data_IF_408139923410
#
_entry.id   IF_408139923410
#
_cell.length_a   1.000
_cell.length_b   1.000
_cell.length_c   1.000
_cell.angle_alpha   90.00
_cell.angle_beta   90.00
_cell.angle_gamma   90.00
#
_symmetry.space_group_name_H-M   'P 1'
#
loop_
_entity.id
_entity.type
_entity.pdbx_description
1 polymer ?
#
# COMPACT_ATOMS: atom_id res chain seq x y z
N UNK A 1 8.57 8.57 -84.00
CA UNK A 1 7.95 7.59 -83.38
C UNK A 1 7.99 7.69 -81.90
N UNK A 2 6.63 8.41 -80.99
CA UNK A 2 5.69 8.18 -81.89
C UNK A 2 4.64 6.97 -80.42
N UNK A 3 3.76 7.05 -79.68
CA UNK A 3 2.09 7.66 -79.61
C UNK A 3 2.19 7.36 -77.89
N UNK A 4 1.91 7.74 -77.32
CA UNK A 4 0.29 8.87 -76.84
C UNK A 4 -0.79 7.98 -76.69
N UNK A 5 -1.72 8.26 -75.79
CA UNK A 5 -3.29 8.14 -75.96
C UNK A 5 -3.03 6.52 -74.80
N UNK A 6 -4.18 6.38 -74.60
CA UNK A 6 -5.74 7.46 -73.59
C UNK A 6 -6.75 6.65 -73.35
N UNK A 7 -7.29 7.55 -72.11
CA UNK A 7 -8.44 6.90 -71.43
C UNK A 7 -9.76 6.84 -72.33
N UNK A 8 -10.41 5.98 -72.03
CA UNK A 8 -11.85 5.88 -71.12
C UNK A 8 -12.41 4.79 -69.69
N UNK A 9 -13.11 4.75 -69.00
CA UNK A 9 -14.28 5.70 -69.06
C UNK A 9 -15.56 5.33 -67.69
N UNK A 10 -16.63 5.46 -67.25
CA UNK A 10 -17.65 5.27 -66.17
C UNK A 10 -18.94 4.41 -66.96
N UNK A 11 -19.11 3.75 -65.94
CA UNK A 11 -20.37 3.51 -65.32
C UNK A 11 -20.91 3.30 -63.90
N UNK A 12 -21.73 3.99 -63.39
CA UNK A 12 -22.83 3.51 -62.39
C UNK A 12 -23.29 2.52 -61.99
N UNK A 13 -23.23 2.08 -60.21
CA UNK A 13 -24.83 1.64 -59.96
C UNK A 13 -24.65 1.90 -58.55
N UNK A 14 -25.60 2.99 -57.67
CA UNK A 14 -26.53 2.46 -56.79
C UNK A 14 -26.25 2.01 -55.43
N UNK A 15 -26.61 2.37 -54.01
CA UNK A 15 -26.57 1.61 -52.85
C UNK A 15 -26.90 1.72 -51.61
N UNK A 16 -27.88 2.90 -51.84
CA UNK A 16 -28.51 3.32 -50.72
C UNK A 16 -28.01 3.58 -49.20
N UNK A 17 -27.73 5.18 -48.73
CA UNK A 17 -27.49 4.98 -47.85
C UNK A 17 -28.99 5.18 -46.65
N UNK A 18 -29.10 4.56 -45.60
CA UNK A 18 -30.24 4.70 -44.29
C UNK A 18 -30.21 6.16 -43.91
N UNK A 19 -30.60 7.59 -43.90
CA UNK A 19 -31.19 8.65 -43.27
C UNK A 19 -31.17 8.83 -42.09
N UNK A 20 -30.48 10.15 -41.35
CA UNK A 20 -30.84 10.34 -39.93
C UNK A 20 -32.64 11.31 -39.88
N UNK A 21 -33.18 11.10 -38.90
CA UNK A 21 -34.20 11.92 -38.13
C UNK A 21 -33.90 12.76 -38.06
N UNK A 22 -34.42 14.13 -38.22
CA UNK A 22 -34.65 15.31 -37.49
C UNK A 22 -35.75 15.83 -36.43
N UNK A 23 -35.05 16.22 -35.51
CA UNK A 23 -36.04 17.46 -34.76
C UNK A 23 -37.66 16.93 -34.72
N UNK A 24 -38.13 16.77 -33.45
CA UNK A 24 -39.79 17.23 -32.99
C UNK A 24 -39.75 17.61 -31.61
N UNK A 25 -40.16 19.43 -31.83
CA UNK A 25 -40.39 19.80 -30.20
C UNK A 25 -41.67 19.34 -29.61
N UNK A 26 -41.81 18.92 -28.32
CA UNK A 26 -42.56 19.04 -27.39
C UNK A 26 -41.98 18.84 -26.32
N UNK A 27 -42.36 20.57 -25.39
CA UNK A 27 -41.65 21.28 -24.28
C UNK A 27 -42.80 20.53 -22.68
N UNK A 28 -42.77 21.08 -21.81
CA UNK A 28 -42.82 20.98 -20.39
C UNK A 28 -42.31 20.05 -19.43
N UNK A 29 -42.26 20.10 -18.14
CA UNK A 29 -42.15 19.26 -16.90
C UNK A 29 -40.73 19.94 -15.96
N UNK A 30 -40.01 21.10 -16.44
CA UNK A 30 -39.27 21.49 -15.49
C UNK A 30 -39.43 21.36 -13.82
N UNK A 31 -38.26 20.43 -13.25
CA UNK A 31 -38.24 20.47 -11.80
C UNK A 31 -37.21 21.34 -11.34
N UNK A 32 -36.35 22.18 -11.47
CA UNK A 32 -35.30 22.74 -11.04
C UNK A 32 -35.35 22.83 -9.35
N UNK A 33 -34.85 22.24 -8.59
CA UNK A 33 -34.33 22.28 -7.32
C UNK A 33 -33.67 23.29 -6.83
N UNK A 34 -33.99 24.56 -6.23
CA UNK A 34 -33.09 25.64 -5.92
C UNK A 34 -32.79 24.99 -4.65
N UNK A 35 -31.17 25.56 -4.75
CA UNK A 35 -30.13 24.96 -3.99
C UNK A 35 -29.91 26.31 -3.02
N UNK A 36 -30.39 27.45 -1.98
CA UNK A 36 -30.96 28.52 -1.67
C UNK A 36 -29.68 28.18 -0.61
N UNK A 37 -28.84 29.48 -1.02
CA UNK A 37 -27.49 30.17 -0.40
C UNK A 37 -28.33 30.81 1.20
N UNK A 38 -28.22 30.14 2.47
CA UNK A 38 -28.57 31.08 3.28
C UNK A 38 -27.35 32.15 3.65
N UNK A 39 -27.98 33.25 4.09
CA UNK A 39 -27.51 34.70 4.20
C UNK A 39 -26.50 34.40 5.60
N UNK A 40 -25.88 35.15 6.08
CA UNK A 40 -25.18 35.11 7.26
C UNK A 40 -26.28 36.24 7.89
N UNK A 41 -26.62 36.24 8.84
CA UNK A 41 -26.81 36.89 9.97
C UNK A 41 -25.49 37.98 10.72
N UNK A 42 -25.50 39.01 10.35
CA UNK A 42 -24.35 40.31 10.93
C UNK A 42 -25.17 40.29 12.61
N UNK A 43 -24.94 40.48 13.41
CA UNK A 43 -25.63 41.56 14.34
C UNK A 43 -24.51 42.54 14.69
N UNK A 44 -25.61 43.56 14.26
CA UNK A 44 -24.94 44.59 14.88
C UNK A 44 -25.47 45.62 16.28
N UNK A 45 -24.29 45.46 16.70
CA UNK A 45 -24.63 46.24 17.99
C UNK A 45 -24.06 47.74 18.08
N UNK A 46 -25.49 49.04 18.36
CA UNK A 46 -25.35 49.72 17.76
C UNK A 46 -24.66 51.10 19.25
N UNK A 47 -23.35 51.76 18.86
CA UNK A 47 -23.19 53.04 19.72
C UNK A 47 -21.83 53.45 19.54
N UNK A 48 -21.12 54.71 18.34
CA UNK A 48 -21.91 55.85 18.63
C UNK A 48 -20.62 56.98 18.91
N UNK A 49 -20.62 57.72 17.79
CA UNK A 49 -19.47 58.65 18.29
C UNK A 49 -19.27 59.48 16.47
N UNK A 50 -19.19 60.72 16.74
CA UNK A 50 -19.05 61.75 15.92
C UNK A 50 -17.25 61.86 15.61
N UNK A 51 -16.45 62.19 14.76
CA UNK A 51 -17.47 63.14 13.76
C UNK A 51 -16.05 63.96 12.82
N UNK A 52 -16.11 64.56 11.79
CA UNK A 52 -14.60 65.28 10.66
C UNK A 52 -13.89 64.14 10.58
N UNK A 53 -13.05 64.64 9.17
CA UNK A 53 -12.80 65.19 8.30
C UNK A 53 -11.32 65.38 8.50
N UNK A 54 -10.16 65.38 6.78
CA UNK A 54 -10.58 66.03 5.98
C UNK A 54 -9.47 65.02 5.04
N UNK A 55 -10.40 65.75 3.94
CA UNK A 55 -9.18 65.03 1.88
C UNK A 55 -8.26 64.16 2.15
N UNK A 56 -8.22 63.35 1.06
CA UNK A 56 -7.12 63.63 -0.14
C UNK A 56 -6.37 64.58 -0.40
N UNK A 57 -4.45 63.86 -0.69
CA UNK A 57 -3.93 64.17 -1.91
C UNK A 57 -2.79 63.40 -2.42
N UNK A 58 -2.76 62.77 -3.93
CA UNK A 58 -1.34 62.55 -4.58
C UNK A 58 -1.00 63.90 -5.82
N UNK A 59 0.21 64.12 -5.66
CA UNK A 59 0.61 63.60 -7.23
C UNK A 59 2.18 63.08 -6.85
N UNK A 60 2.77 63.20 -8.15
CA UNK A 60 3.88 62.25 -8.43
C UNK A 60 5.09 62.39 -8.53
N UNK A 61 6.34 62.01 -9.08
CA UNK A 61 7.76 62.08 -9.96
C UNK A 61 8.91 62.39 -9.27
N UNK A 62 10.20 62.50 -9.55
CA UNK A 62 10.69 61.69 -10.42
C UNK A 62 12.08 61.37 -10.59
N UNK A 63 12.86 60.52 -10.73
CA UNK A 63 13.94 60.27 -11.35
C UNK A 63 15.20 61.07 -10.69
N UNK A 64 16.50 60.36 -11.07
CA UNK A 64 17.98 60.34 -11.08
C UNK A 64 18.69 60.34 -9.77
N UNK A 65 19.53 60.08 -9.27
CA UNK A 65 21.09 59.34 -10.41
C UNK A 65 22.33 59.15 -9.41
N UNK A 66 22.67 57.64 -9.94
CA UNK A 66 23.99 57.18 -10.23
C UNK A 66 25.43 57.78 -9.27
N UNK A 67 26.34 56.85 -9.26
CA UNK A 67 27.80 56.95 -9.25
C UNK A 67 28.52 57.33 -7.37
N UNK A 68 29.69 56.87 -7.26
CA UNK A 68 30.03 55.80 -7.38
C UNK A 68 31.17 55.51 -6.17
N UNK A 69 32.54 54.19 -6.29
CA UNK A 69 33.62 53.88 -5.58
C UNK A 69 33.88 54.47 -4.33
N UNK A 70 34.88 54.01 -3.42
CA UNK A 70 36.07 52.89 -3.74
C UNK A 70 36.49 52.21 -2.39
N UNK A 71 37.08 51.01 -2.27
CA UNK A 71 38.56 50.36 -1.45
C UNK A 71 38.77 51.47 -0.71
N UNK A 72 39.78 50.64 0.27
CA UNK A 72 40.38 49.28 0.33
C UNK A 72 40.75 48.58 2.08
N UNK A 73 41.03 47.56 2.54
CA UNK A 73 40.97 46.64 3.74
C UNK A 73 42.58 47.02 4.81
N UNK A 74 42.49 46.10 5.94
CA UNK A 74 44.00 45.39 6.40
C UNK A 74 43.52 45.11 7.72
N UNK A 75 43.63 43.68 8.39
CA UNK A 75 44.11 43.16 9.50
C UNK A 75 43.54 41.48 9.86
N UNK A 76 44.40 40.94 9.90
CA UNK A 76 44.35 39.93 10.88
C UNK A 76 44.82 40.04 12.18
N UNK A 77 44.48 39.02 13.32
CA UNK A 77 45.96 38.59 13.94
C UNK A 77 45.78 36.97 14.33
N UNK A 78 47.02 36.41 14.67
CA UNK A 78 46.88 34.96 14.53
C UNK A 78 46.30 34.18 15.58
N UNK A 79 46.36 33.06 15.60
CA UNK A 79 46.62 31.59 16.00
C UNK A 79 47.22 31.89 17.98
N UNK A 80 46.48 31.10 18.36
CA UNK A 80 47.22 30.20 19.80
C UNK A 80 46.35 29.25 20.29
N UNK A 81 46.92 28.18 19.93
CA UNK A 81 47.34 26.87 20.42
C UNK A 81 48.34 26.56 22.08
N UNK A 82 46.99 26.35 22.91
CA UNK A 82 47.77 25.17 23.95
C UNK A 82 47.11 24.55 24.34
N UNK A 83 48.07 23.04 24.35
CA UNK A 83 47.46 21.55 25.19
C UNK A 83 48.14 21.87 26.64
N UNK A 84 47.63 21.19 27.13
CA UNK A 84 48.18 20.87 28.73
C UNK A 84 47.72 19.28 29.05
N UNK A 85 48.61 18.95 30.05
CA UNK A 85 48.40 17.24 30.07
C UNK A 85 48.05 17.48 31.89
N UNK A 86 47.83 16.05 31.99
CA UNK A 86 47.69 14.85 33.22
C UNK A 86 46.93 15.02 34.30
N UNK A 87 46.36 13.89 34.80
CA UNK A 87 46.67 13.74 36.24
C UNK A 87 45.52 13.84 36.94
N UNK A 88 44.96 12.98 37.24
CA UNK A 88 44.16 12.09 38.11
C UNK A 88 43.64 12.24 39.55
N UNK A 89 42.79 13.20 39.88
CA UNK A 89 42.33 11.74 41.15
C UNK A 89 40.90 11.71 42.17
N UNK A 90 41.04 10.32 42.00
CA UNK A 90 39.54 10.82 43.30
C UNK A 90 39.19 11.69 43.76
N UNK A 91 37.82 11.58 44.79
CA UNK A 91 36.85 10.40 45.25
C UNK A 91 35.23 10.93 45.27
N UNK A 92 34.74 9.26 45.98
CA UNK A 92 33.53 9.31 46.29
C UNK A 92 31.96 9.34 46.10
N UNK A 93 31.92 8.30 45.77
CA UNK A 93 30.49 7.76 46.07
C UNK A 93 29.32 8.94 46.67
N UNK A 94 28.15 7.97 46.12
CA UNK A 94 26.82 7.82 46.19
C UNK A 94 25.61 7.11 45.29
N UNK A 95 24.68 6.88 45.89
CA UNK A 95 24.21 5.90 45.40
C UNK A 95 22.96 5.81 44.24
N UNK A 96 22.54 4.72 43.67
CA UNK A 96 21.49 4.35 43.07
C UNK A 96 20.82 4.41 43.55
N UNK A 97 19.04 4.46 43.27
CA UNK A 97 17.93 3.61 43.52
C UNK A 97 17.25 2.90 42.13
N UNK A 98 17.70 1.73 41.98
CA UNK A 98 16.82 0.76 41.05
C UNK A 98 15.44 0.54 42.05
N UNK A 99 14.50 0.89 41.26
CA UNK A 99 12.89 0.48 41.34
C UNK A 99 12.20 -0.71 40.39
N UNK A 100 12.13 -2.19 40.71
CA UNK A 100 11.67 -2.67 39.92
C UNK A 100 10.05 -2.90 40.62
N UNK A 101 9.02 -2.97 39.19
CA UNK A 101 8.16 -3.48 39.92
C UNK A 101 7.39 -4.90 38.90
N UNK A 102 7.32 -5.89 40.22
CA UNK A 102 6.58 -6.99 39.74
C UNK A 102 5.12 -6.73 39.48
N UNK A 103 4.72 -7.64 38.40
CA UNK A 103 3.35 -7.67 38.52
C UNK A 103 2.64 -8.96 38.64
N UNK A 104 2.00 -8.78 40.00
CA UNK A 104 0.94 -9.66 40.91
C UNK A 104 -0.56 -9.68 40.86
N UNK A 105 -1.05 -10.84 40.28
CA UNK A 105 -2.17 -10.67 40.60
C UNK A 105 -3.12 -11.05 41.96
N UNK A 106 -4.45 -10.89 41.93
CA UNK A 106 -5.33 -11.24 43.16
C UNK A 106 -6.24 -11.92 42.77
N UNK A 107 -6.02 -13.37 42.77
CA UNK A 107 -6.98 -14.15 42.99
C UNK A 107 -7.75 -13.98 43.88
N UNK A 108 -9.32 -13.60 43.77
CA UNK A 108 -10.30 -13.08 44.88
C UNK A 108 -11.59 -14.34 45.03
N UNK A 109 -11.68 -15.09 45.81
CA UNK A 109 -12.48 -16.49 45.85
C UNK A 109 -13.42 -15.87 46.51
N UNK A 110 -15.00 -16.29 46.11
CA UNK A 110 -16.07 -15.56 46.95
C UNK A 110 -17.40 -16.96 46.53
N UNK A 111 -17.18 -18.04 47.24
CA UNK A 111 -18.15 -18.90 47.40
C UNK A 111 -19.49 -18.34 48.13
N UNK A 112 -21.00 -18.35 47.35
CA UNK A 112 -21.78 -18.98 47.91
C UNK A 112 -22.51 -19.46 47.10
N UNK A 113 -24.06 -20.37 47.78
CA UNK A 113 -24.90 -21.35 47.27
C UNK A 113 -26.20 -20.75 47.05
N UNK A 114 -26.27 -22.22 46.17
CA UNK A 114 -27.98 -22.55 45.80
C UNK A 114 -28.17 -22.29 44.43
N UNK A 115 -28.98 -23.21 43.89
CA UNK A 115 -29.70 -23.05 42.95
C UNK A 115 -30.38 -24.47 41.88
N UNK A 116 -30.32 -25.44 42.85
CA UNK A 116 -30.75 -26.71 41.61
C UNK A 116 -32.68 -26.38 41.51
N UNK A 117 -32.80 -26.16 40.56
CA UNK A 117 -34.25 -26.62 39.65
C UNK A 117 -34.04 -27.71 38.89
N UNK A 118 -34.69 -28.37 38.61
CA UNK A 118 -34.85 -29.45 37.68
C UNK A 118 -36.30 -30.23 37.87
N UNK A 119 -37.02 -30.16 36.71
CA UNK A 119 -38.30 -30.66 36.90
C UNK A 119 -39.01 -29.64 35.43
N UNK A 120 -39.75 -29.86 34.66
CA UNK A 120 -40.23 -31.56 34.20
C UNK A 120 -40.31 -31.05 32.61
N UNK A 121 -40.45 -32.69 31.73
CA UNK A 121 -40.94 -32.19 30.06
C UNK A 121 -41.92 -32.26 30.02
N UNK A 122 -43.06 -32.36 29.12
CA UNK A 122 -43.83 -32.57 28.10
C UNK A 122 -44.48 -31.77 27.12
N UNK A 123 -45.21 -32.25 25.95
CA UNK A 123 -45.62 -31.40 25.00
C UNK A 123 -45.58 -31.27 23.48
N UNK A 124 -45.31 -32.50 23.09
CA UNK A 124 -45.82 -33.19 21.66
C UNK A 124 -46.79 -31.66 20.68
N UNK A 125 -46.11 -31.84 19.55
CA UNK A 125 -46.53 -31.39 18.31
C UNK A 125 -46.68 -30.45 17.06
N UNK A 126 -46.49 -30.95 15.96
CA UNK A 126 -46.62 -30.72 14.53
C UNK A 126 -45.36 -30.33 13.55
N UNK A 127 -45.26 -30.88 12.76
CA UNK A 127 -45.04 -30.91 11.63
C UNK A 127 -45.83 -31.74 10.52
N UNK A 128 -45.84 -30.44 8.93
CA UNK A 128 -46.53 -31.07 7.88
C UNK A 128 -45.82 -32.08 6.88
N UNK A 129 -46.72 -32.63 6.05
CA UNK A 129 -45.71 -33.61 5.21
C UNK A 129 -45.11 -32.76 3.94
N UNK A 130 -44.49 -33.68 3.77
CA UNK A 130 -43.91 -34.23 2.17
C UNK A 130 -43.58 -33.22 1.40
N UNK A 131 -43.43 -33.58 0.18
CA UNK A 131 -41.69 -34.11 0.24
C UNK A 131 -41.22 -34.09 -0.99
N UNK A 132 -39.51 -34.43 -0.68
CA UNK A 132 -38.24 -34.51 -2.29
C UNK A 132 -37.31 -33.81 -1.72
N UNK A 133 -36.46 -34.98 -0.56
CA UNK A 133 -34.79 -34.31 -1.37
C UNK A 133 -34.46 -35.62 -1.22
N UNK A 134 -34.00 -36.36 -2.38
CA UNK A 134 -32.73 -37.44 -2.45
C UNK A 134 -31.85 -36.94 -1.77
N UNK A 135 -30.82 -37.89 -0.98
CA UNK A 135 -29.49 -37.42 -0.79
C UNK A 135 -28.63 -37.94 -2.21
N UNK A 136 -27.77 -36.80 -2.49
CA UNK A 136 -26.40 -37.29 -2.92
C UNK A 136 -25.38 -38.36 -2.38
N UNK A 137 -25.32 -39.36 -2.56
CA UNK A 137 -24.34 -40.15 -1.81
C UNK A 137 -22.91 -39.78 -1.96
N UNK A 138 -22.01 -39.92 -1.45
CA UNK A 138 -21.05 -39.56 -1.12
C UNK A 138 -20.45 -41.15 -1.54
N UNK A 139 -19.37 -41.21 -2.44
CA UNK A 139 -18.82 -42.38 -2.56
C UNK A 139 -17.19 -42.83 -2.10
N UNK A 140 -18.21 -43.41 -1.59
CA UNK A 140 -16.31 -43.70 -0.23
C UNK A 140 -16.31 -45.38 -0.43
N UNK A 141 -15.30 -45.73 -1.72
CA UNK A 141 -15.12 -46.99 -1.98
C UNK A 141 -14.54 -47.64 -0.91
N UNK A 142 -14.80 -48.68 -0.02
CA UNK A 142 -14.09 -49.26 0.77
C UNK A 142 -14.26 -50.54 -0.31
N UNK A 143 -13.11 -50.85 -0.53
CA UNK A 143 -12.28 -52.41 -1.30
C UNK A 143 -11.85 -52.97 0.06
N UNK A 144 -12.79 -54.04 0.27
CA UNK A 144 -12.00 -55.18 1.70
C UNK A 144 -11.84 -56.39 0.60
N UNK A 145 -10.37 -56.21 0.61
CA UNK A 145 -10.39 -57.80 -0.03
C UNK A 145 -9.07 -58.77 0.88
N UNK A 146 -9.09 -59.86 0.66
CA UNK A 146 -8.85 -60.74 1.62
C UNK A 146 -7.21 -61.05 1.89
N UNK A 147 -7.34 -60.33 3.21
CA UNK A 147 -5.49 -60.72 3.92
C UNK A 147 -5.48 -62.25 4.10
N UNK A 148 -4.75 -63.01 3.21
CA UNK A 148 -4.08 -64.28 3.27
C UNK A 148 -3.43 -64.31 4.38
N UNK A 149 -2.89 -64.27 5.58
CA UNK A 149 -1.59 -64.64 6.58
C UNK A 149 -1.00 -66.43 5.55
N UNK A 150 0.45 -65.29 5.30
CA UNK A 150 2.04 -66.03 5.15
C UNK A 150 2.37 -66.34 6.31
N UNK A 151 2.98 -67.69 6.22
CA UNK A 151 3.13 -68.65 7.38
C UNK A 151 4.91 -68.09 7.87
N UNK A 152 5.18 -68.18 9.43
CA UNK A 152 6.07 -66.91 9.93
C UNK A 152 7.40 -68.13 9.40
N UNK A 153 8.23 -67.11 8.72
CA UNK A 153 9.88 -68.22 8.65
C UNK A 153 10.33 -67.75 9.74
N UNK A 154 11.29 -68.85 10.51
CA UNK A 154 12.13 -69.02 11.38
C UNK A 154 13.29 -68.39 11.53
N UNK A 155 12.91 -68.00 12.64
CA UNK A 155 14.27 -67.32 13.65
C UNK A 155 15.95 -67.44 13.09
N UNK A 156 16.50 -67.08 12.32
CA UNK A 156 17.86 -67.76 12.67
C UNK A 156 18.67 -66.93 13.19
N UNK A 157 19.23 -67.26 14.11
CA UNK A 157 20.71 -66.81 14.63
C UNK A 157 21.33 -66.41 13.92
N UNK A 158 22.43 -65.36 13.84
CA UNK A 158 23.34 -65.16 13.18
C UNK A 158 23.79 -64.14 13.44
N UNK A 159 25.11 -64.04 13.99
CA UNK A 159 26.00 -62.51 14.25
C UNK A 159 26.24 -61.52 13.90
N UNK A 160 25.85 -60.87 15.10
CA UNK A 160 26.39 -59.29 14.76
C UNK A 160 28.16 -59.54 14.25
N UNK A 161 27.63 -58.90 13.15
CA UNK A 161 28.99 -58.72 12.25
C UNK A 161 29.66 -57.05 12.47
N UNK A 162 30.45 -56.37 13.01
CA UNK A 162 31.17 -55.27 13.54
C UNK A 162 31.54 -54.78 12.12
N UNK A 163 31.05 -54.43 10.44
CA UNK A 163 31.23 -54.10 9.44
C UNK A 163 30.53 -52.91 8.75
N UNK A 164 29.53 -52.72 8.82
CA UNK A 164 28.37 -51.94 8.33
C UNK A 164 28.72 -50.47 8.47
N UNK A 165 29.55 -50.30 7.56
CA UNK A 165 29.82 -48.13 7.56
C UNK A 165 28.76 -47.13 7.64
N UNK A 166 28.81 -46.15 8.43
CA UNK A 166 27.49 -45.61 8.09
C UNK A 166 27.15 -44.57 6.71
N UNK A 167 25.80 -45.02 6.07
CA UNK A 167 25.40 -44.88 5.12
C UNK A 167 26.57 -44.00 4.41
N UNK A 168 26.91 -44.24 3.10
CA UNK A 168 28.31 -43.46 2.92
C UNK A 168 27.93 -42.06 2.51
N UNK A 169 28.65 -40.59 2.45
CA UNK A 169 27.98 -39.29 2.04
C UNK A 169 27.45 -39.07 0.97
N UNK A 170 26.83 -38.16 0.65
CA UNK A 170 25.73 -38.57 -0.66
C UNK A 170 27.45 -37.83 -1.41
N UNK A 171 27.51 -38.17 -2.52
CA UNK A 171 28.03 -37.25 -3.43
C UNK A 171 27.87 -36.14 -3.74
N UNK A 172 28.80 -35.55 -4.47
CA UNK A 172 28.70 -34.01 -4.84
C UNK A 172 27.85 -33.90 -5.92
N UNK A 173 27.76 -34.85 -6.73
CA UNK A 173 26.86 -35.22 -7.89
C UNK A 173 25.32 -35.31 -7.63
N UNK A 174 25.34 -36.23 -6.33
CA UNK A 174 23.89 -36.23 -5.73
C UNK A 174 23.27 -35.36 -5.30
N UNK A 175 24.27 -34.47 -4.25
CA UNK A 175 24.29 -33.18 -3.62
C UNK A 175 23.11 -31.79 -4.75
N UNK A 176 24.24 -32.07 -6.18
CA UNK A 176 24.06 -31.34 -7.17
C UNK A 176 22.42 -31.65 -7.95
N UNK A 177 21.82 -32.92 -7.81
CA UNK A 177 20.74 -33.03 -8.57
C UNK A 177 19.60 -33.02 -7.58
N UNK A 178 19.98 -33.39 -6.22
CA UNK A 178 19.11 -33.13 -5.51
C UNK A 178 19.23 -31.74 -4.96
N UNK A 179 19.68 -30.67 -5.22
CA UNK A 179 19.38 -29.17 -5.04
C UNK A 179 18.45 -28.49 -6.17
N UNK A 180 19.00 -29.15 -7.70
CA UNK A 180 18.09 -28.66 -8.58
C UNK A 180 17.02 -29.18 -8.93
N UNK A 181 16.48 -30.68 -8.40
CA UNK A 181 14.99 -31.40 -8.44
C UNK A 181 14.67 -30.17 -7.26
N UNK A 182 14.86 -29.88 -6.63
CA UNK A 182 14.32 -28.98 -5.00
C UNK A 182 13.45 -27.93 -5.94
N UNK A 183 15.07 -27.06 -6.24
CA UNK A 183 14.71 -25.49 -6.81
C UNK A 183 13.98 -25.82 -8.13
N UNK A 184 13.65 -26.53 -9.03
CA UNK A 184 12.52 -27.27 -9.54
C UNK A 184 11.86 -27.31 -9.62
N UNK A 185 11.00 -28.09 -8.33
CA UNK A 185 9.79 -28.75 -7.29
C UNK A 185 9.31 -27.39 -6.71
N UNK A 186 10.50 -26.39 -6.10
CA UNK A 186 10.12 -24.65 -5.85
C UNK A 186 9.34 -24.01 -7.02
N UNK A 187 10.12 -23.61 -8.14
CA UNK A 187 9.71 -22.83 -9.31
C UNK A 187 8.60 -23.54 -9.55
N UNK A 188 8.21 -24.79 -9.78
CA UNK A 188 6.66 -25.36 -10.13
C UNK A 188 5.35 -25.17 -9.27
N UNK A 189 5.63 -25.25 -7.91
CA UNK A 189 4.89 -24.47 -7.13
C UNK A 189 4.57 -23.33 -6.89
N UNK A 190 5.50 -22.20 -7.11
CA UNK A 190 5.85 -21.03 -6.78
C UNK A 190 4.54 -20.39 -8.30
N UNK A 191 4.81 -21.14 -9.56
CA UNK A 191 3.75 -20.76 -10.46
C UNK A 191 3.11 -21.38 -10.92
N UNK A 192 2.14 -22.45 -9.73
CA UNK A 192 1.15 -22.47 -9.47
C UNK A 192 0.35 -21.75 -8.97
N UNK A 193 1.26 -21.00 -7.68
CA UNK A 193 0.26 -19.76 -6.80
C UNK A 193 1.04 -18.69 -7.20
N UNK A 194 1.06 -18.33 -8.42
CA UNK A 194 1.09 -16.70 -8.81
C UNK A 194 -0.35 -16.19 -8.91
N UNK A 195 -0.62 -14.67 -8.13
CA UNK A 195 -2.09 -14.62 -8.18
C UNK A 195 -2.74 -13.88 -9.08
N UNK A 196 -3.51 -14.06 -9.71
CA UNK A 196 -4.50 -13.46 -10.88
C UNK A 196 -3.97 -11.78 -10.50
N UNK A 197 -3.38 -11.37 -11.81
CA UNK A 197 -3.00 -10.19 -12.60
C UNK A 197 -1.85 -9.66 -11.82
N UNK A 198 -1.09 -10.46 -11.39
CA UNK A 198 0.28 -9.98 -10.68
C UNK A 198 1.41 -9.73 -12.08
N UNK A 199 1.63 -8.70 -12.10
CA UNK A 199 2.88 -8.14 -13.21
C UNK A 199 4.22 -9.13 -13.77
N UNK A 200 4.51 -9.32 -14.55
CA UNK A 200 5.39 -10.22 -15.09
C UNK A 200 6.93 -9.64 -14.77
N UNK A 201 6.97 -8.45 -14.46
CA UNK A 201 8.28 -8.26 -14.62
C UNK A 201 8.96 -8.25 -12.56
N UNK A 202 7.70 -8.00 -11.92
CA UNK A 202 7.51 -8.10 -10.52
C UNK A 202 7.55 -9.89 -9.90
N UNK A 203 6.54 -10.47 -10.73
CA UNK A 203 6.03 -11.83 -10.87
C UNK A 203 7.57 -13.16 -10.38
N UNK A 204 8.72 -12.62 -11.33
CA UNK A 204 10.38 -13.47 -11.25
C UNK A 204 11.07 -13.14 -9.86
N UNK A 205 11.15 -11.48 -9.71
CA UNK A 205 11.38 -11.13 -8.48
C UNK A 205 10.82 -12.12 -6.97
N UNK A 206 9.78 -11.99 -6.95
CA UNK A 206 8.84 -12.22 -6.29
C UNK A 206 8.35 -13.84 -5.54
N UNK A 207 8.41 -14.52 -6.61
CA UNK A 207 8.09 -15.90 -6.97
C UNK A 207 8.44 -16.88 -6.20
N UNK A 208 9.65 -16.46 -5.25
CA UNK A 208 9.99 -17.48 -3.72
C UNK A 208 9.20 -17.19 -2.89
N UNK A 209 8.58 -15.80 -2.75
CA UNK A 209 7.44 -16.20 -1.84
C UNK A 209 5.96 -16.87 -1.50
N UNK A 210 6.02 -16.85 -3.13
CA UNK A 210 4.23 -18.01 -3.53
C UNK A 210 4.60 -19.28 -3.09
N UNK A 211 5.80 -19.43 -2.75
CA UNK A 211 5.89 -20.77 -2.34
C UNK A 211 6.06 -21.31 -0.67
N UNK A 212 5.88 -20.19 -0.01
CA UNK A 212 6.66 -20.30 1.22
C UNK A 212 5.15 -20.47 2.05
N UNK A 213 5.08 -20.99 3.19
CA UNK A 213 4.16 -21.97 4.02
C UNK A 213 3.28 -20.14 4.74
N UNK A 214 3.98 -19.10 4.86
CA UNK A 214 2.87 -17.87 5.43
C UNK A 214 2.15 -17.59 3.95
N UNK A 215 2.46 -17.44 2.58
CA UNK A 215 1.52 -17.40 1.85
C UNK A 215 0.78 -17.57 1.27
N UNK A 216 0.77 -19.54 1.37
CA UNK A 216 -0.07 -20.23 0.68
C UNK A 216 -1.32 -20.03 2.33
N UNK A 217 -0.94 -19.90 3.39
CA UNK A 217 -1.86 -19.31 4.23
C UNK A 217 -2.36 -18.40 4.23
N UNK A 218 -1.95 -17.10 3.87
CA UNK A 218 -2.68 -16.17 3.48
C UNK A 218 -3.59 -16.01 2.51
N UNK A 219 -3.40 -16.55 0.99
CA UNK A 219 -4.25 -16.74 0.20
C UNK A 219 -5.51 -17.68 0.81
N UNK A 220 -5.14 -18.81 1.49
CA UNK A 220 -6.19 -19.56 1.73
C UNK A 220 -7.09 -19.05 2.78
N UNK A 221 -6.60 -18.00 3.84
CA UNK A 221 -7.18 -16.57 4.47
C UNK A 221 -7.90 -15.70 3.82
N UNK A 222 -7.40 -15.17 2.85
CA UNK A 222 -7.88 -13.92 2.07
C UNK A 222 -9.40 -15.05 1.08
N UNK A 223 -9.16 -16.21 0.79
CA UNK A 223 -9.73 -16.73 0.24
C UNK A 223 -11.28 -17.28 0.82
N UNK A 224 -10.89 -17.63 2.06
CA UNK A 224 -11.98 -18.38 3.22
C UNK A 224 -12.67 -16.84 3.47
N UNK A 225 -12.28 -15.67 3.86
CA UNK A 225 -12.96 -14.18 4.30
C UNK A 225 -13.91 -13.89 3.08
N UNK A 226 -13.35 -14.17 1.69
CA UNK A 226 -14.23 -13.30 0.51
C UNK A 226 -15.30 -14.58 0.15
N UNK A 227 -15.19 -16.07 0.88
CA UNK A 227 -16.95 -16.57 1.13
C UNK A 227 -17.88 -15.65 1.85
N UNK A 228 -17.06 -15.41 2.98
CA UNK A 228 -17.84 -15.42 4.16
C UNK A 228 -18.41 -13.48 4.32
N UNK A 229 -17.57 -12.67 3.73
CA UNK A 229 -17.77 -10.81 3.71
C UNK A 229 -17.21 -10.47 2.50
N UNK A 230 -17.51 -9.20 2.41
CA UNK A 230 -17.01 -8.49 1.38
C UNK A 230 -15.67 -7.90 1.33
N UNK A 231 -14.45 -8.11 0.96
CA UNK A 231 -13.27 -7.99 1.30
C UNK A 231 -12.98 -7.14 -0.16
N UNK A 232 -12.01 -6.02 0.38
CA UNK A 232 -11.33 -4.70 -0.57
C UNK A 232 -9.92 -4.92 -0.90
N UNK A 233 -9.00 -4.99 -1.40
CA UNK A 233 -9.91 -4.42 -3.03
C UNK A 233 -10.68 -5.81 -3.80
N UNK A 234 -11.86 -5.75 -4.98
CA UNK A 234 -11.55 -6.86 -5.43
C UNK A 234 -10.02 -7.68 -6.28
N UNK A 235 -10.42 -9.25 -6.56
CA UNK A 235 -9.23 -9.91 -6.57
C UNK A 235 -8.27 -10.05 -7.94
N UNK A 236 -8.99 -9.52 -8.67
CA UNK A 236 -8.31 -8.55 -9.87
C UNK A 236 -7.32 -7.37 -9.74
N UNK A 237 -7.87 -6.71 -8.43
CA UNK A 237 -7.07 -5.15 -8.26
C UNK A 237 -6.17 -4.70 -6.92
N UNK A 238 -6.39 -6.44 -6.07
CA UNK A 238 -5.18 -6.75 -5.26
C UNK A 238 -3.67 -6.54 -5.60
N UNK A 239 -3.35 -6.40 -6.76
CA UNK A 239 -1.24 -6.55 -7.21
C UNK A 239 -1.33 -4.98 -8.08
N UNK A 240 -2.81 -4.57 -8.36
CA UNK A 240 -2.32 -3.21 -9.38
C UNK A 240 -1.32 -2.35 -9.15
N UNK A 241 -0.50 -1.96 -8.22
CA UNK A 241 0.52 -1.33 -7.75
C UNK A 241 1.31 -2.61 -8.94
N UNK A 242 1.54 -3.97 -9.04
CA UNK A 242 2.33 -4.41 -10.42
C UNK A 242 2.07 -4.24 -11.49
N UNK A 243 0.98 -3.70 -11.68
CA UNK A 243 0.72 -3.51 -13.38
C UNK A 243 0.94 -1.87 -13.56
N UNK A 244 1.01 -1.26 -13.23
CA UNK A 244 1.50 0.23 -13.56
C UNK A 244 2.83 0.73 -14.29
N UNK A 245 3.94 -0.25 -13.52
CA UNK A 245 5.09 -0.04 -14.09
C UNK A 245 6.26 -1.15 -14.34
N UNK A 246 7.14 -1.34 -14.92
CA UNK A 246 7.71 -2.31 -14.51
C UNK A 246 8.79 -1.89 -13.09
N UNK A 247 9.23 -3.18 -12.45
CA UNK A 247 9.64 -3.07 -11.01
C UNK A 247 11.31 -2.72 -11.15
N UNK A 248 12.24 -2.30 -12.10
CA UNK A 248 13.07 -1.65 -12.16
C UNK A 248 13.18 -0.07 -12.40
N UNK A 249 11.81 0.44 -13.05
CA UNK A 249 11.20 1.85 -13.28
C UNK A 249 10.67 2.55 -11.72
N UNK A 250 10.63 1.69 -10.89
CA UNK A 250 10.73 2.64 -10.13
C UNK A 250 11.22 3.43 -8.94
N UNK A 251 10.55 4.65 -9.17
CA UNK A 251 11.72 5.86 -8.96
C UNK A 251 11.91 6.16 -7.44
N UNK A 252 10.14 6.44 -6.74
CA UNK A 252 9.86 6.64 -5.82
C UNK A 252 8.95 5.52 -4.98
N UNK A 253 8.46 5.40 -3.69
CA UNK A 253 7.76 4.46 -3.05
C UNK A 253 7.06 5.00 -2.43
N UNK A 254 5.68 5.23 -2.14
CA UNK A 254 5.00 5.63 -0.53
C UNK A 254 4.25 4.62 -0.08
N UNK A 255 4.74 3.87 0.89
CA UNK A 255 3.98 3.67 2.20
C UNK A 255 2.83 4.08 2.98
N UNK A 256 1.77 2.85 2.18
CA UNK A 256 0.25 3.09 3.56
C UNK A 256 0.23 1.74 4.14
N UNK A 257 -0.85 2.28 4.95
CA UNK A 257 -0.48 0.86 6.06
C UNK A 257 -1.73 -0.09 5.47
N UNK A 258 -3.26 -0.17 5.26
CA UNK A 258 -4.19 -0.90 4.85
C UNK A 258 -4.84 -0.70 3.61
N UNK A 259 -5.40 -1.06 2.94
CA UNK A 259 -6.38 -0.41 1.53
C UNK A 259 -7.79 0.42 2.77
N UNK A 260 -8.27 0.94 1.92
CA UNK A 260 -9.62 1.40 2.24
C UNK A 260 -10.74 0.35 1.82
N UNK A 261 -11.43 0.22 3.65
CA UNK A 261 -12.14 -0.20 3.59
C UNK A 261 -14.21 0.21 3.53
N UNK A 262 -14.28 1.29 2.77
CA UNK A 262 -15.73 1.86 2.19
C UNK A 262 -15.89 1.15 0.27
N UNK A 263 -17.20 0.80 0.00
CA UNK A 263 -17.09 0.75 -1.38
C UNK A 263 -16.73 1.19 -2.06
N UNK A 264 -15.92 0.02 -3.41
CA UNK A 264 -15.86 1.05 -4.37
C UNK A 264 -14.14 1.88 -3.85
N UNK A 265 -13.91 1.88 -2.82
CA UNK A 265 -12.62 2.97 -2.69
C UNK A 265 -11.47 2.56 -3.11
N UNK A 266 -10.96 0.89 -2.22
CA UNK A 266 -9.68 0.45 -2.86
C UNK A 266 -9.54 -0.16 -4.18
N UNK A 267 -8.52 -0.21 -4.68
CA UNK A 267 -8.26 -0.34 -5.91
C UNK A 267 -7.01 -0.89 -5.97
N UNK A 268 -6.15 -1.38 -4.97
CA UNK A 268 -5.11 -1.68 -5.25
C UNK A 268 -3.91 -0.57 -5.48
N UNK A 269 -4.13 0.42 -5.32
CA UNK A 269 -2.93 1.11 -4.80
C UNK A 269 -3.20 2.25 -3.49
N UNK A 270 -2.21 2.52 -3.12
CA UNK A 270 -2.17 3.30 -1.62
C UNK A 270 -2.43 4.55 -1.71
N UNK A 271 -3.93 5.70 -0.65
CA UNK A 271 -4.05 6.71 -0.94
C UNK A 271 -5.45 6.66 -2.15
N UNK A 272 -5.52 6.03 -3.31
CA UNK A 272 -5.74 6.01 -4.39
C UNK A 272 -7.35 5.90 -4.52
N UNK A 273 -8.38 6.07 -5.51
CA UNK A 273 -9.57 5.94 -5.38
C UNK A 273 -10.12 6.14 -6.91
N UNK A 274 -10.64 4.96 -7.40
CA UNK A 274 -11.37 5.38 -8.48
C UNK A 274 -12.31 6.15 -9.08
N UNK A 275 -12.10 7.00 -10.16
CA UNK A 275 -13.68 7.76 -10.41
C UNK A 275 -14.79 6.79 -11.02
N UNK A 276 -15.98 7.08 -10.34
CA UNK A 276 -16.56 8.45 -10.08
C UNK A 276 -16.28 8.69 -8.27
N UNK A 277 -15.42 7.70 -7.49
CA UNK A 277 -15.36 7.85 -6.13
C UNK A 277 -14.56 9.06 -5.54
N UNK A 278 -15.17 9.95 -4.59
CA UNK A 278 -14.34 10.98 -4.21
C UNK A 278 -13.05 11.02 -3.66
N UNK A 279 -12.59 11.58 -3.40
CA UNK A 279 -11.05 11.84 -2.84
C UNK A 279 -11.53 11.45 -1.37
N UNK A 280 -10.82 10.34 -0.41
CA UNK A 280 -11.13 10.51 0.84
C UNK A 280 -10.31 11.32 1.61
N UNK A 281 -10.58 11.59 3.28
CA UNK A 281 -10.24 12.79 3.73
C UNK A 281 -8.51 12.93 3.68
N UNK A 282 -7.67 11.96 3.83
CA UNK A 282 -6.32 11.59 3.45
C UNK A 282 -5.77 12.03 2.63
N UNK A 283 -6.72 11.76 0.87
CA UNK A 283 -6.27 12.25 -0.24
C UNK A 283 -6.51 13.41 -0.37
N UNK A 284 -7.55 14.61 -0.14
CA UNK A 284 -7.64 15.68 -0.05
C UNK A 284 -6.66 16.59 0.49
N UNK A 285 -6.17 15.98 1.82
CA UNK A 285 -4.90 16.76 2.68
C UNK A 285 -3.50 16.54 1.99
N UNK A 286 -3.27 15.06 1.04
CA UNK A 286 -2.37 15.17 0.19
C UNK A 286 -2.27 16.18 -1.19
N UNK A 287 -3.54 16.51 -1.42
CA UNK A 287 -3.97 17.10 -2.61
C UNK A 287 -3.77 18.95 -2.10
N UNK A 288 -3.75 19.21 -0.84
CA UNK A 288 -3.30 20.41 -0.03
C UNK A 288 -2.39 20.41 -0.26
N UNK A 289 -1.13 19.84 0.49
CA UNK A 289 0.08 19.88 0.82
C UNK A 289 0.79 19.86 -1.02
N UNK A 290 0.10 19.27 -2.11
CA UNK A 290 0.67 19.52 -3.40
C UNK A 290 0.68 20.67 -4.12
N UNK A 291 -0.95 21.41 -3.20
CA UNK A 291 -1.36 23.01 -3.97
C UNK A 291 -0.12 23.91 -3.45
N UNK A 292 0.28 23.83 -2.68
CA UNK A 292 1.67 24.36 -1.69
C UNK A 292 2.97 24.34 -1.74
N UNK A 293 3.07 22.94 -2.37
CA UNK A 293 4.55 22.47 -2.54
C UNK A 293 4.80 22.54 -4.22
N UNK A 294 4.30 22.64 -4.90
CA UNK A 294 4.31 22.00 -6.48
C UNK A 294 3.81 23.20 -7.04
N UNK A 295 4.28 24.07 -7.49
CA UNK A 295 3.66 25.31 -8.39
C UNK A 295 2.78 24.82 -9.44
N UNK A 296 1.44 25.63 -9.70
CA UNK A 296 0.61 25.54 -10.60
C UNK A 296 -0.03 24.14 -10.36
N UNK A 297 0.03 23.41 -9.56
CA UNK A 297 -0.55 21.90 -8.98
C UNK A 297 -2.38 22.35 -8.83
N UNK A 298 -2.75 21.77 -9.54
CA UNK A 298 -4.28 22.28 -9.04
C UNK A 298 -5.29 20.99 -8.79
N UNK A 299 -6.39 20.72 -8.11
CA UNK A 299 -6.67 19.73 -7.99
C UNK A 299 -7.77 19.08 -8.51
N UNK A 300 -7.66 17.66 -9.11
CA UNK A 300 -7.57 17.13 -10.30
C UNK A 300 -9.08 16.88 -10.72
N UNK A 301 -9.62 16.98 -9.53
CA UNK A 301 -11.33 16.49 -9.76
C UNK A 301 -11.58 15.17 -9.18
N UNK A 302 -10.98 14.26 -9.07
CA UNK A 302 -10.70 13.10 -8.91
C UNK A 302 -9.60 12.38 -7.99
N UNK A 303 -9.55 11.02 -7.23
CA UNK A 303 -8.80 10.36 -6.54
C UNK A 303 -8.18 9.18 -7.03
N UNK A 304 -8.22 9.04 -8.28
CA UNK A 304 -7.45 8.14 -9.16
C UNK A 304 -5.69 8.71 -8.81
N UNK A 305 -4.98 7.53 -8.96
CA UNK A 305 -3.33 7.62 -8.98
C UNK A 305 -2.74 7.24 -9.74
N UNK A 306 -3.24 6.99 -10.60
CA UNK A 306 -2.75 5.82 -11.35
C UNK A 306 -1.92 6.34 -12.27
N UNK A 307 -1.85 8.10 -12.87
CA UNK A 307 -0.81 8.82 -13.33
C UNK A 307 0.55 8.57 -12.91
N UNK A 308 0.67 9.00 -11.78
CA UNK A 308 1.75 8.78 -10.76
C UNK A 308 2.55 7.25 -10.62
N UNK A 309 1.57 6.39 -10.71
CA UNK A 309 1.81 5.01 -10.26
C UNK A 309 2.60 4.62 -11.65
N UNK A 310 2.57 4.79 -13.42
CA UNK A 310 2.28 4.52 -14.39
C UNK A 310 3.99 5.45 -14.49
N UNK A 311 4.32 6.41 -13.99
CA UNK A 311 5.52 7.16 -13.78
C UNK A 311 6.65 6.92 -13.11
N UNK A 312 6.64 5.20 -12.40
CA UNK A 312 7.26 4.93 -11.32
C UNK A 312 6.74 5.00 -10.18
N UNK A 313 5.93 5.80 -9.49
CA UNK A 313 5.87 5.71 -8.26
C UNK A 313 4.67 4.70 -7.66
N UNK A 314 5.54 3.63 -6.57
CA UNK A 314 5.23 2.93 -6.40
C UNK A 314 4.37 2.81 -4.74
N UNK A 315 2.78 2.86 -5.51
CA UNK A 315 1.89 3.19 -4.47
C UNK A 315 1.36 1.88 -3.77
N UNK A 316 2.24 1.47 -2.70
CA UNK A 316 2.44 -0.04 -1.92
C UNK A 316 1.72 0.24 -0.35
N UNK A 317 0.56 -0.54 0.16
CA UNK A 317 -0.13 -0.48 1.47
C UNK A 317 0.80 -1.80 2.22
N UNK A 318 1.06 -2.25 3.55
CA UNK A 318 1.98 -2.72 3.57
C UNK A 318 0.59 -4.39 4.00
N UNK A 319 -0.56 -4.16 4.27
CA UNK A 319 -1.66 -5.11 4.19
C UNK A 319 -2.31 -4.31 2.75
N UNK A 320 -2.60 -5.99 2.01
CA UNK A 320 -3.33 -5.55 0.54
C UNK A 320 -4.99 -5.76 0.69
N UNK A 321 -5.31 -6.23 1.33
CA UNK A 321 -6.61 -6.73 1.52
C UNK A 321 -7.36 -6.38 2.86
N UNK A 322 -8.43 -5.85 2.68
CA UNK A 322 -9.46 -5.49 4.04
C UNK A 322 -10.79 -5.73 4.14
N UNK A 323 -11.75 -6.47 5.50
CA UNK A 323 -13.18 -6.56 5.14
C UNK A 323 -13.53 -5.41 4.99
N UNK A 324 -14.70 -5.27 4.42
CA UNK A 324 -15.67 -4.32 4.29
C UNK A 324 -16.19 -3.33 5.90
N UNK A 325 -15.85 -2.29 5.99
CA UNK A 325 -16.46 -1.92 6.98
C UNK A 325 -15.19 -1.98 8.30
N UNK A 326 -14.55 -2.74 8.14
CA UNK A 326 -13.14 -2.86 9.47
C UNK A 326 -11.72 -2.78 9.53
N UNK A 327 -11.66 -1.87 9.50
CA UNK A 327 -9.74 -1.27 9.10
C UNK A 327 -9.13 -1.79 9.53
N UNK A 328 -7.88 -2.47 9.11
CA UNK A 328 -7.17 -3.31 9.88
C UNK A 328 -7.70 -4.75 10.11
N UNK A 329 -8.87 -5.62 9.99
CA UNK A 329 -9.18 -6.90 9.81
C UNK A 329 -8.19 -7.86 9.35
N UNK A 330 -6.94 -7.37 8.27
CA UNK A 330 -6.43 -8.32 8.12
C UNK A 330 -4.94 -8.00 7.99
N UNK A 331 -4.59 -7.83 8.98
CA UNK A 331 -3.60 -6.86 10.00
C UNK A 331 -3.09 -8.20 10.19
N UNK A 332 -1.01 -8.63 10.43
CA UNK A 332 -0.95 -10.04 10.82
C UNK A 332 -1.15 -11.23 10.56
N UNK A 333 -1.75 -11.38 8.94
CA UNK A 333 -2.06 -12.73 8.07
C UNK A 333 -1.24 -12.89 7.45
N UNK A 334 -0.03 -12.12 7.16
CA UNK A 334 1.49 -12.52 6.36
C UNK A 334 1.26 -11.51 5.38
N UNK A 335 0.49 -10.45 4.83
CA UNK A 335 0.71 -9.61 3.88
C UNK A 335 2.07 -8.18 4.12
N UNK A 336 1.93 -8.15 5.59
CA UNK A 336 3.43 -7.37 5.85
C UNK A 336 4.59 -7.83 5.57
N UNK A 337 4.62 -9.53 5.89
CA UNK A 337 5.81 -10.06 5.50
C UNK A 337 6.26 -10.45 3.95
N UNK A 338 4.70 -10.36 3.09
CA UNK A 338 4.95 -10.39 1.48
C UNK A 338 5.48 -8.76 1.31
N UNK A 339 4.73 -8.00 1.94
CA UNK A 339 5.33 -6.45 1.47
C UNK A 339 6.70 -6.10 1.50
N UNK A 340 7.37 -6.54 2.71
CA UNK A 340 8.36 -6.62 3.49
C UNK A 340 9.51 -7.39 2.69
N UNK A 341 9.36 -8.38 1.52
CA UNK A 341 10.21 -8.83 0.41
C UNK A 341 9.94 -7.88 -0.69
N UNK A 342 8.68 -7.12 -0.83
CA UNK A 342 8.66 -6.40 -2.02
C UNK A 342 9.51 -5.23 -1.86
N UNK A 343 9.87 -4.56 -0.76
CA UNK A 343 10.55 -3.26 0.30
C UNK A 343 11.94 -3.78 0.24
N UNK A 344 12.23 -4.97 0.57
CA UNK A 344 13.54 -5.45 0.90
C UNK A 344 14.00 -5.81 -0.76
N UNK A 345 13.64 -6.27 -1.55
CA UNK A 345 13.78 -6.62 -3.04
C UNK A 345 14.24 -5.27 -3.98
N UNK A 346 14.01 -4.36 -3.58
CA UNK A 346 13.70 -3.03 -3.95
C UNK A 346 14.99 -2.07 -3.24
N UNK A 347 15.40 -2.23 -1.99
CA UNK A 347 16.41 -2.04 -1.07
C UNK A 347 17.76 -2.93 -1.57
N UNK A 348 17.62 -3.79 -2.04
CA UNK A 348 18.61 -4.52 -2.25
C UNK A 348 18.88 -5.01 -4.20
N UNK A 349 18.19 -4.13 -4.97
CA UNK A 349 18.44 -4.76 -5.85
C UNK A 349 18.28 -2.91 -7.56
N UNK A 350 17.82 -2.13 -6.78
CA UNK A 350 17.93 -0.20 -6.84
C UNK A 350 18.71 0.34 -5.92
N UNK A 351 18.84 0.92 -7.03
CA UNK A 351 19.98 2.81 -6.25
C UNK A 351 19.22 3.89 -6.48
N UNK A 352 18.79 4.88 -5.11
CA UNK A 352 18.69 6.59 -5.45
C UNK A 352 16.95 6.28 -6.04
N UNK A 353 16.72 5.18 -4.87
CA UNK A 353 15.15 5.35 -5.18
C UNK A 353 14.79 6.49 -3.35
N UNK A 354 13.70 7.22 -3.81
CA UNK A 354 13.12 8.04 -2.77
C UNK A 354 11.68 7.44 -1.95
N UNK A 355 11.82 6.75 -0.60
CA UNK A 355 10.77 6.70 -0.14
C UNK A 355 10.09 7.27 0.74
N UNK A 356 8.95 7.69 0.91
CA UNK A 356 8.09 8.47 1.45
C UNK A 356 6.88 7.58 2.41
N UNK A 357 7.25 8.26 4.10
CA UNK A 357 7.52 7.20 5.10
C UNK A 357 5.95 8.02 5.96
N UNK A 358 4.95 8.36 5.37
CA UNK A 358 3.94 8.58 5.98
C UNK A 358 3.09 8.21 7.87
N UNK A 359 3.99 8.74 8.09
CA UNK A 359 3.38 7.91 10.15
C UNK A 359 4.07 6.82 10.19
N UNK A 360 3.79 6.31 11.63
CA UNK A 360 4.78 5.37 12.66
C UNK A 360 4.74 4.12 12.01
N UNK A 361 3.34 3.77 11.24
CA UNK A 361 3.47 2.32 10.76
C UNK A 361 4.48 2.29 9.13
N UNK A 362 4.57 3.28 8.55
CA UNK A 362 5.04 2.98 7.50
C UNK A 362 6.76 3.51 7.59
N UNK A 363 7.19 4.39 8.89
CA UNK A 363 8.18 4.56 9.54
C UNK A 363 8.64 3.60 9.67
N UNK A 364 8.09 2.79 10.76
CA UNK A 364 8.59 1.27 11.15
C UNK A 364 8.88 0.12 10.08
N UNK A 365 8.31 0.16 9.08
CA UNK A 365 8.41 -0.83 7.78
C UNK A 365 9.51 -0.18 7.27
N UNK A 366 10.03 1.06 6.91
CA UNK A 366 11.10 1.77 6.06
C UNK A 366 12.45 1.48 7.04
N UNK A 367 12.19 0.89 8.36
CA UNK A 367 13.34 0.69 8.97
C UNK A 367 14.94 0.25 8.44
N UNK A 368 14.38 -0.58 8.04
CA UNK A 368 15.91 -1.23 6.99
C UNK A 368 16.12 -0.88 6.19
N UNK A 369 15.44 0.02 5.26
CA UNK A 369 16.30 0.68 4.03
C UNK A 369 17.61 1.04 4.23
N UNK A 370 18.65 1.02 3.71
CA UNK A 370 19.95 1.17 3.16
C UNK A 370 19.76 3.08 2.62
N UNK A 371 20.09 3.75 4.27
CA UNK A 371 20.01 4.88 3.73
C UNK A 371 21.11 5.75 3.25
N UNK A 372 22.22 4.65 2.61
CA UNK A 372 23.48 5.45 2.26
C UNK A 372 23.40 4.87 0.89
N UNK A 373 21.91 4.09 0.34
CA UNK A 373 21.78 3.67 -0.65
C UNK A 373 20.49 4.35 -1.54
N UNK A 374 19.65 4.52 -1.00
CA UNK A 374 18.53 5.40 -0.74
C UNK A 374 17.70 6.64 -0.36
N UNK A 375 17.40 7.05 -0.56
CA UNK A 375 16.74 8.48 0.21
C UNK A 375 15.47 7.86 1.31
N UNK A 376 15.47 9.20 2.35
CA UNK A 376 14.03 8.33 3.23
C UNK A 376 13.59 9.63 3.25
N UNK A 377 12.32 10.22 3.02
CA UNK A 377 11.69 11.17 3.60
C UNK A 377 10.21 10.67 4.68
N UNK A 378 10.47 11.27 6.20
CA UNK A 378 9.61 10.89 7.05
C UNK A 378 8.65 11.67 7.63
N UNK A 379 7.51 12.07 7.91
CA UNK A 379 6.71 12.88 8.36
C UNK A 379 5.22 11.93 9.09
N UNK A 380 4.35 12.55 9.37
CA UNK A 380 3.28 12.24 10.43
C UNK A 380 2.41 11.44 8.92
N UNK A 381 1.40 11.34 9.03
CA UNK A 381 0.35 10.69 7.89
C UNK A 381 -0.57 11.58 7.76
N UNK A 382 -1.21 11.65 6.75
CA UNK A 382 -2.29 12.21 5.76
C UNK A 382 -3.49 12.75 6.71
N UNK A 383 -4.02 11.77 7.39
CA UNK A 383 -4.92 11.72 7.98
C UNK A 383 -5.40 13.06 8.78
N UNK A 384 -6.49 13.08 9.06
CA UNK A 384 -6.90 15.08 9.96
C UNK A 384 -6.61 14.41 11.17
N UNK A 385 -6.66 13.16 11.59
CA UNK A 385 -6.22 13.20 12.76
C UNK A 385 -4.53 13.64 13.46
N UNK A 386 -4.05 13.89 12.02
CA UNK A 386 -2.44 13.53 12.10
C UNK A 386 -1.55 14.78 11.38
N UNK A 387 -2.47 15.20 10.51
CA UNK A 387 -2.15 15.96 9.18
C UNK A 387 -1.12 17.17 9.94
N UNK A 388 -1.23 18.20 10.93
CA UNK A 388 -0.92 19.01 11.24
C UNK A 388 0.10 19.23 12.34
N UNK A 389 0.54 17.56 12.75
CA UNK A 389 1.72 17.44 13.37
C UNK A 389 2.67 16.93 12.37
N UNK A 390 3.01 17.23 11.14
CA UNK A 390 4.44 17.90 9.97
C UNK A 390 4.12 17.42 8.69
N UNK A 391 2.61 16.85 8.51
CA UNK A 391 2.60 16.78 6.93
C UNK A 391 2.44 17.76 6.23
N UNK A 392 1.77 18.86 6.47
CA UNK A 392 1.41 20.18 6.03
C UNK A 392 2.77 20.57 6.34
N UNK A 393 3.00 21.54 5.22
CA UNK A 393 4.91 22.00 5.03
C UNK A 393 5.48 20.98 5.16
N UNK A 394 5.76 19.41 5.13
CA UNK A 394 6.61 18.41 4.92
C UNK A 394 7.52 18.84 3.82
N UNK A 395 6.88 19.39 2.41
CA UNK A 395 7.45 19.29 1.12
C UNK A 395 7.84 18.25 0.59
N UNK A 396 7.59 17.06 1.01
CA UNK A 396 7.97 15.97 0.25
C UNK A 396 8.12 15.56 -1.40
N UNK A 397 6.90 16.66 -2.38
CA UNK A 397 6.88 16.15 -3.71
C UNK A 397 7.90 16.77 -4.38
N UNK A 398 8.44 18.23 -4.02
CA UNK A 398 9.27 18.95 -4.56
C UNK A 398 10.97 18.41 -3.83
N UNK A 399 11.31 18.32 -2.70
CA UNK A 399 12.27 16.95 -2.18
C UNK A 399 12.27 16.01 -2.95
N UNK A 400 11.19 15.22 -2.94
CA UNK A 400 11.43 13.83 -4.00
C UNK A 400 12.15 14.45 -5.29
N UNK A 401 11.77 15.47 -6.07
CA UNK A 401 11.80 15.66 -7.63
C UNK A 401 13.87 16.40 -7.23
N UNK A 402 13.82 16.94 -6.37
CA UNK A 402 15.24 16.81 -6.25
C UNK A 402 16.54 15.76 -5.60
N UNK A 403 16.15 15.42 -5.19
CA UNK A 403 16.42 14.19 -5.04
C UNK A 403 16.62 12.71 -5.98
N UNK A 404 15.65 12.67 -6.70
CA UNK A 404 15.90 11.88 -7.91
C UNK A 404 16.88 13.07 -8.95
N UNK A 405 16.62 14.16 -9.14
CA UNK A 405 17.46 14.90 -10.26
C UNK A 405 19.23 14.85 -9.38
N UNK A 406 19.38 14.85 -8.28
CA UNK A 406 20.58 14.27 -7.45
C UNK A 406 21.03 12.76 -7.82
N UNK A 407 20.13 12.63 -7.94
CA UNK A 407 20.19 10.82 -8.13
C UNK A 407 20.44 10.68 -10.15
N UNK A 408 20.34 11.33 -10.64
CA UNK A 408 20.42 11.31 -12.09
C UNK A 408 18.80 10.78 -12.72
N UNK A 409 17.68 11.09 -11.99
CA UNK A 409 16.80 10.55 -12.55
C UNK A 409 15.74 11.66 -13.26
N UNK A 410 15.07 11.71 -14.10
CA UNK A 410 14.19 12.16 -14.19
C UNK A 410 12.96 12.63 -12.76
N UNK A 411 12.40 13.52 -13.09
CA UNK A 411 11.45 13.83 -11.68
C UNK A 411 10.25 13.31 -11.41
N UNK A 412 8.84 13.23 -10.88
CA UNK A 412 7.53 12.86 -10.78
C UNK A 412 6.91 14.10 -11.47
N UNK A 413 6.29 14.22 -12.81
CA UNK A 413 5.42 15.18 -13.06
C UNK A 413 3.88 14.88 -12.22
N UNK A 414 3.76 15.55 -10.85
CA UNK A 414 3.06 15.31 -10.08
C UNK A 414 1.80 15.79 -10.13
N UNK A 415 1.36 16.73 -11.71
CA UNK A 415 0.15 17.40 -12.44
C UNK A 415 -0.44 16.17 -12.84
N UNK A 416 0.45 15.02 -13.27
CA UNK A 416 -0.06 13.77 -14.73
C UNK A 416 -0.99 12.70 -13.27
N UNK A 417 -1.97 12.91 -13.57
CA UNK A 417 -3.52 12.64 -12.86
C UNK A 417 -4.27 12.10 -13.59
#
# INVERSE_FOLDING_TARGET
>A
MGMNLGAPGANQSRGSLPARPAVQSRGEGGRTYPWRFLPRKDHVGTRGGRGAGVRASLPASAAGDVADLAHRPVSQPHLNTKLHTGGSNLPSRTRLPEFGFAATCPLGAGARRMGLLRCGPWGWGRHLRAPGRGPLQLVTRLCGDHLQASPPKKARAGQEDPGTPPSSPLSPEQLIRIQRNKAAALLRLAARNVPVGFGESWKKPLSAEFGKPYFIKLMGFVAEERKRYTVYPPPHQVFTWTQMCDIRHVKVVILGQDPYHGPNQAHGLCFSVQRPVPPPPSLENIYKELSTDIEGFVHPGHGDLSGWAKQGVLLLNAVLTVRAHQANSHKERGWEQFTDAVVSWLNQNSSGLVFLLWGSYAQKKGSAIDRKRHHVLQTAHPSPLSVYRGFFGCRHFSKTNELLQKSGKEPINWKDL
#
